data_IF_388532528489
#
_entry.id   IF_388532528489
#
_cell.length_a   1.000
_cell.length_b   1.000
_cell.length_c   1.000
_cell.angle_alpha   90.00
_cell.angle_beta   90.00
_cell.angle_gamma   90.00
#
_symmetry.space_group_name_H-M   'P 1'
#
loop_
_entity.id
_entity.type
_entity.pdbx_description
1 polymer ?
#
# COMPACT_ATOMS: atom_id res chain seq x y z
N UNK A 1 19.38 9.82 -0.22
CA UNK A 1 18.93 11.18 0.20
C UNK A 1 18.36 11.30 1.32
N UNK A 2 17.03 10.49 1.85
CA UNK A 2 15.75 10.98 3.02
C UNK A 2 16.63 9.95 4.14
N UNK A 3 18.20 9.37 4.10
CA UNK A 3 17.86 8.18 5.22
C UNK A 3 18.29 9.13 6.27
N UNK A 4 18.43 9.85 6.71
CA UNK A 4 18.77 10.71 7.86
C UNK A 4 17.38 11.23 8.73
N UNK A 5 16.73 11.89 7.63
CA UNK A 5 15.25 11.98 8.05
C UNK A 5 14.42 10.82 8.10
N UNK A 6 14.85 9.56 7.45
CA UNK A 6 13.78 7.96 7.84
C UNK A 6 14.02 8.24 8.80
N UNK A 7 15.41 8.63 9.74
CA UNK A 7 15.70 7.67 11.23
C UNK A 7 14.92 8.57 11.99
N UNK A 8 14.82 10.04 11.75
CA UNK A 8 14.04 10.85 12.66
C UNK A 8 12.94 10.97 12.85
N UNK A 9 12.16 10.39 11.20
CA UNK A 9 10.58 9.59 11.72
C UNK A 9 10.48 8.42 12.12
N UNK A 10 11.81 7.51 12.35
CA UNK A 10 11.23 6.32 13.34
C UNK A 10 11.53 6.73 14.83
N UNK A 11 12.35 7.68 15.61
CA UNK A 11 11.95 8.57 16.81
C UNK A 11 10.48 9.35 16.64
N UNK A 12 10.33 9.92 15.78
CA UNK A 12 8.61 10.16 15.70
C UNK A 12 7.74 9.36 16.07
N UNK A 13 7.56 8.15 15.69
CA UNK A 13 6.72 6.86 15.50
C UNK A 13 7.03 6.55 17.38
N UNK A 14 8.56 6.46 17.52
CA UNK A 14 8.43 6.06 18.66
C UNK A 14 8.01 6.98 20.09
N UNK A 15 8.36 7.82 19.60
CA UNK A 15 8.42 8.81 20.69
C UNK A 15 5.99 9.03 21.12
N UNK A 16 5.64 8.83 19.23
CA UNK A 16 3.99 8.80 19.90
C UNK A 16 3.34 7.23 20.21
N UNK A 17 4.05 6.41 20.20
CA UNK A 17 3.82 4.81 20.72
C UNK A 17 4.18 5.07 21.99
N UNK A 18 4.84 5.61 22.50
CA UNK A 18 5.57 6.23 24.06
C UNK A 18 4.11 6.83 24.75
N UNK A 19 3.90 8.14 24.14
CA UNK A 19 3.08 8.46 25.02
C UNK A 19 1.33 7.81 24.39
N UNK A 20 1.57 6.90 24.49
CA UNK A 20 0.03 6.37 23.91
C UNK A 20 -0.14 5.89 25.51
N UNK A 21 -1.35 5.40 25.97
CA UNK A 21 -2.35 4.79 26.86
C UNK A 21 -1.54 3.34 26.57
N UNK A 22 -1.26 2.64 28.13
CA UNK A 22 -0.09 1.34 28.06
C UNK A 22 -0.89 0.50 27.22
N UNK A 23 -2.03 0.22 27.44
CA UNK A 23 -2.71 -1.35 26.60
C UNK A 23 -2.51 -0.82 24.88
N UNK A 24 -2.49 0.35 24.66
CA UNK A 24 -2.21 0.58 23.03
C UNK A 24 -0.54 1.14 22.88
N UNK A 25 0.42 1.33 23.58
CA UNK A 25 1.39 1.89 23.42
C UNK A 25 1.91 0.33 23.08
N UNK A 26 1.59 -0.51 23.87
CA UNK A 26 1.90 -2.54 23.82
C UNK A 26 2.15 -2.73 22.25
N UNK A 27 0.64 -2.59 21.90
CA UNK A 27 0.44 -3.13 20.26
C UNK A 27 0.85 -2.15 19.31
N UNK A 28 1.11 -0.66 19.71
CA UNK A 28 1.37 0.33 18.72
C UNK A 28 3.29 -0.05 17.99
N UNK A 29 3.67 -0.34 19.58
CA UNK A 29 5.04 -0.29 19.88
C UNK A 29 5.55 -2.23 19.14
N UNK A 30 4.58 -3.09 19.21
CA UNK A 30 5.20 -4.31 18.50
C UNK A 30 4.69 -4.22 16.90
N UNK A 31 3.62 -3.41 16.98
CA UNK A 31 3.58 -3.53 14.60
C UNK A 31 4.95 -2.71 14.59
N UNK A 32 4.62 -0.88 15.07
CA UNK A 32 6.03 -0.49 14.36
C UNK A 32 7.33 -1.66 14.69
N UNK A 33 7.94 -1.76 15.25
CA UNK A 33 8.78 -3.00 15.84
C UNK A 33 8.81 -3.60 14.74
N UNK A 34 7.97 -4.08 13.78
CA UNK A 34 8.08 -5.64 13.30
C UNK A 34 8.64 -4.84 12.04
N UNK A 35 9.23 -3.47 12.22
CA UNK A 35 9.96 -3.35 10.46
C UNK A 35 9.72 -3.06 9.80
N UNK A 36 9.66 -2.18 8.52
CA UNK A 36 9.24 -2.19 6.89
C UNK A 36 10.32 -1.20 6.19
N UNK A 37 10.15 -1.41 5.20
CA UNK A 37 10.85 -0.58 4.17
C UNK A 37 10.41 1.08 4.37
N UNK A 38 9.83 1.28 4.83
CA UNK A 38 9.18 2.73 5.01
C UNK A 38 9.04 3.82 3.86
N UNK A 39 8.75 2.53 2.65
CA UNK A 39 8.55 3.52 1.08
C UNK A 39 7.49 4.59 1.63
N UNK A 40 6.75 4.66 2.14
CA UNK A 40 6.01 6.05 2.08
C UNK A 40 5.75 7.10 2.95
N UNK A 41 7.13 7.37 4.14
CA UNK A 41 7.44 8.32 4.38
C UNK A 41 8.13 8.44 3.35
N UNK A 42 9.14 7.60 2.66
CA UNK A 42 10.20 7.61 2.37
C UNK A 42 9.96 8.95 0.83
N UNK A 43 8.45 8.34 0.16
CA UNK A 43 7.84 8.85 -0.93
C UNK A 43 7.66 10.18 -0.43
N UNK A 44 6.73 10.64 0.97
CA UNK A 44 6.62 11.87 1.39
C UNK A 44 7.60 12.86 1.38
N UNK A 45 8.74 12.43 2.21
CA UNK A 45 10.44 12.84 1.81
C UNK A 45 10.83 13.82 0.57
N UNK A 46 10.98 12.64 -0.47
CA UNK A 46 11.55 12.97 -1.75
C UNK A 46 10.38 13.92 -2.22
N UNK A 47 9.17 13.72 -2.58
CA UNK A 47 8.60 14.66 -2.75
C UNK A 47 8.20 16.29 -1.98
N UNK A 48 8.72 16.38 -1.00
CA UNK A 48 8.81 17.47 0.02
C UNK A 48 9.93 18.30 -0.25
N UNK A 49 11.19 17.36 -0.74
CA UNK A 49 12.56 18.09 -1.21
C UNK A 49 12.49 18.38 -2.81
N UNK A 50 11.80 17.82 -3.63
CA UNK A 50 11.65 17.65 -4.94
C UNK A 50 11.07 19.41 -4.69
N UNK A 51 9.55 19.39 -4.48
CA UNK A 51 8.72 20.67 -3.84
C UNK A 51 9.67 21.95 -2.89
N UNK A 52 10.51 21.63 -2.74
CA UNK A 52 10.73 22.71 -1.51
C UNK A 52 11.78 23.98 -2.72
N UNK A 53 10.79 25.19 -2.24
CA UNK A 53 10.91 26.10 -2.73
C UNK A 53 12.09 27.16 -2.08
N UNK A 54 12.03 26.77 -0.41
CA UNK A 54 12.26 27.77 0.60
C UNK A 54 13.25 26.55 1.63
N UNK A 55 14.42 27.25 2.19
CA UNK A 55 14.70 25.99 2.95
C UNK A 55 13.53 26.46 4.65
N UNK A 56 12.83 25.07 4.36
CA UNK A 56 11.92 24.41 5.57
C UNK A 56 12.63 23.86 6.40
N UNK A 57 12.81 23.62 7.79
CA UNK A 57 13.30 22.66 8.58
C UNK A 57 13.24 21.51 8.53
N UNK A 58 12.42 20.82 7.85
CA UNK A 58 11.97 19.63 7.66
C UNK A 58 10.85 19.08 8.34
N UNK A 59 10.81 19.82 9.74
CA UNK A 59 10.23 18.99 10.80
C UNK A 59 8.64 18.88 10.28
N UNK A 60 8.00 19.58 9.77
CA UNK A 60 6.71 19.36 9.85
C UNK A 60 6.23 18.15 8.80
N UNK A 61 7.53 17.71 7.20
CA UNK A 61 7.43 16.84 6.34
C UNK A 61 7.77 15.57 7.28
N UNK A 62 8.90 15.41 8.47
CA UNK A 62 9.39 14.42 9.14
C UNK A 62 7.81 14.16 10.19
N UNK A 63 7.27 14.87 10.77
CA UNK A 63 5.95 14.58 11.38
C UNK A 63 5.12 14.05 10.43
N UNK A 64 4.77 14.43 9.35
CA UNK A 64 3.84 14.22 8.32
C UNK A 64 3.83 12.83 7.85
N UNK A 65 5.45 12.20 7.61
CA UNK A 65 5.90 11.27 7.35
C UNK A 65 5.58 10.26 8.41
N UNK A 66 5.70 10.51 9.52
CA UNK A 66 5.20 9.80 10.43
C UNK A 66 3.84 9.42 10.28
N UNK A 67 2.63 10.61 10.40
CA UNK A 67 1.38 10.11 10.17
C UNK A 67 0.72 9.26 9.42
N UNK A 68 1.61 9.11 7.91
CA UNK A 68 1.26 8.29 7.26
C UNK A 68 1.68 7.23 7.40
N UNK A 69 2.42 7.08 8.48
CA UNK A 69 2.83 5.55 8.59
C UNK A 69 2.02 5.23 9.83
N UNK A 70 1.71 5.59 10.63
CA UNK A 70 0.65 5.17 11.54
C UNK A 70 -1.19 5.23 10.86
N UNK A 71 -1.49 6.17 10.11
CA UNK A 71 -2.57 5.64 9.18
C UNK A 71 -2.39 4.57 8.48
N UNK A 72 -0.87 3.57 7.79
CA UNK A 72 -0.80 2.52 7.10
C UNK A 72 -0.81 1.60 8.23
N UNK A 73 -0.08 1.66 9.78
CA UNK A 73 -0.30 0.90 10.77
C UNK A 73 -1.92 0.37 10.75
N UNK A 74 -2.49 1.86 11.26
CA UNK A 74 -3.82 1.66 11.35
C UNK A 74 -4.46 0.51 10.58
N UNK A 75 -4.57 0.56 9.24
CA UNK A 75 -5.02 -0.29 8.35
C UNK A 75 -4.84 -1.51 8.05
N UNK A 76 -3.45 -1.79 8.87
CA UNK A 76 -3.31 -2.92 8.74
C UNK A 76 -3.19 -3.88 10.01
N UNK A 77 -3.49 -3.24 10.91
CA UNK A 77 -4.40 -3.83 12.18
C UNK A 77 -5.66 -4.09 11.83
N UNK A 78 -6.93 -2.97 11.41
CA UNK A 78 -7.84 -3.79 10.91
C UNK A 78 -8.13 -4.22 9.71
N UNK A 79 -7.52 -5.12 8.70
CA UNK A 79 -7.02 -5.59 8.05
C UNK A 79 -6.82 -6.91 8.42
N UNK A 80 -6.04 -6.93 9.38
CA UNK A 80 -5.85 -8.48 10.51
C UNK A 80 -7.30 -9.01 10.60
N UNK A 81 -7.67 -8.36 10.92
CA UNK A 81 -9.20 -8.44 12.22
C UNK A 81 -9.90 -8.78 10.93
N UNK A 82 -10.38 -8.49 9.92
CA UNK A 82 -11.26 -8.33 8.91
C UNK A 82 -10.95 -10.06 8.11
N UNK A 83 -9.29 -9.44 7.83
CA UNK A 83 -9.00 -11.20 7.03
C UNK A 83 -9.00 -12.23 8.20
N UNK A 84 -9.17 -12.50 9.41
CA UNK A 84 -8.78 -13.11 10.45
C UNK A 84 -7.24 -13.39 10.11
N UNK A 85 -6.31 -12.84 9.85
CA UNK A 85 -4.86 -13.25 9.64
C UNK A 85 -4.20 -13.46 10.59
N UNK A 86 -3.64 -14.75 11.03
CA UNK A 86 -2.91 -15.04 12.22
C UNK A 86 -1.75 -15.01 12.02
N UNK A 87 -1.28 -14.78 11.43
CA UNK A 87 0.66 -13.62 11.22
C UNK A 87 0.77 -12.39 9.75
N UNK A 88 1.83 -11.93 10.72
CA UNK A 88 2.17 -10.66 9.76
C UNK A 88 3.90 -10.79 9.54
N UNK A 89 4.33 -10.44 8.53
CA UNK A 89 5.78 -10.46 8.50
C UNK A 89 6.06 -11.66 9.27
N UNK A 90 5.87 -12.97 9.32
CA UNK A 90 6.48 -13.62 10.27
C UNK A 90 6.38 -13.75 11.36
N UNK A 91 5.57 -12.63 12.31
CA UNK A 91 5.11 -13.29 13.33
C UNK A 91 3.57 -13.02 13.91
N UNK A 92 2.80 -13.17 14.94
CA UNK A 92 1.54 -13.29 15.22
C UNK A 92 1.19 -11.63 15.02
N UNK A 93 -0.16 -12.00 14.16
CA UNK A 93 -0.83 -10.59 14.00
C UNK A 93 -1.39 -10.22 15.60
N UNK A 94 -1.67 -8.93 15.21
CA UNK A 94 -2.35 -7.98 16.71
C UNK A 94 -3.00 -8.74 17.32
N UNK A 95 -4.66 -9.53 16.38
CA UNK A 95 -5.70 -9.88 17.22
C UNK A 95 -5.56 -11.55 17.27
N UNK A 96 -4.54 -12.09 16.85
CA UNK A 96 -3.87 -13.53 17.39
C UNK A 96 -3.21 -12.92 18.65
N UNK A 97 -2.84 -12.27 19.10
CA UNK A 97 -1.81 -11.77 20.07
C UNK A 97 -2.67 -11.14 21.10
N UNK A 98 -3.50 -10.42 20.97
CA UNK A 98 -4.49 -9.13 21.84
C UNK A 98 -6.19 -9.43 21.81
N UNK A 99 -6.41 -10.12 21.14
CA UNK A 99 -8.08 -10.12 20.63
C UNK A 99 -8.34 -9.29 19.42
N UNK A 100 -9.40 -9.23 18.99
CA UNK A 100 -10.15 -8.44 17.89
C UNK A 100 -10.74 -7.11 18.74
N UNK A 101 -11.24 -7.15 19.54
CA UNK A 101 -11.56 -6.28 19.95
C UNK A 101 -10.37 -4.90 20.53
N UNK A 102 -9.59 -5.57 21.09
CA UNK A 102 -8.10 -4.79 21.43
C UNK A 102 -7.10 -4.16 20.15
N UNK A 103 -7.12 -4.57 19.31
CA UNK A 103 -6.63 -4.08 17.83
C UNK A 103 -7.70 -3.52 17.12
N UNK A 104 -9.17 -3.57 16.84
CA UNK A 104 -9.96 -2.41 16.80
C UNK A 104 -9.59 -1.21 17.13
N UNK A 105 -9.59 -1.27 18.31
CA UNK A 105 -9.44 0.31 19.10
C UNK A 105 -8.13 0.59 19.33
N UNK A 106 -6.97 0.28 18.60
CA UNK A 106 -5.53 0.41 18.43
C UNK A 106 -5.52 0.95 17.52
N UNK A 107 -6.13 0.35 16.15
CA UNK A 107 -6.16 0.75 14.76
C UNK A 107 -7.12 2.22 15.03
N UNK A 108 -8.40 2.65 15.60
CA UNK A 108 -8.99 3.99 16.06
C UNK A 108 -8.57 4.53 16.82
N UNK A 109 -7.64 4.23 17.74
CA UNK A 109 -6.58 5.16 18.34
C UNK A 109 -5.31 5.96 17.79
N UNK A 110 -4.90 4.73 16.67
CA UNK A 110 -3.94 5.47 15.72
C UNK A 110 -4.28 6.56 14.36
N UNK A 111 -5.80 6.41 14.11
CA UNK A 111 -6.38 7.47 13.64
C UNK A 111 -6.75 8.26 14.01
N UNK A 112 -6.90 8.53 15.54
CA UNK A 112 -7.21 9.48 15.68
C UNK A 112 -5.70 10.44 16.18
N UNK A 113 -4.62 9.67 16.72
CA UNK A 113 -3.44 10.04 16.79
C UNK A 113 -2.73 11.23 15.90
N UNK A 114 -2.59 10.20 14.45
CA UNK A 114 -2.58 10.82 13.19
C UNK A 114 -3.20 12.11 13.19
N UNK A 115 -4.34 12.25 12.86
CA UNK A 115 -5.20 13.29 12.84
C UNK A 115 -4.86 14.67 14.04
N UNK A 116 -4.49 14.24 14.90
CA UNK A 116 -4.20 14.86 16.34
C UNK A 116 -2.96 15.61 15.57
N UNK A 117 -1.53 15.02 15.58
CA UNK A 117 -0.40 15.56 14.79
C UNK A 117 -0.92 16.30 13.41
N UNK A 118 -1.70 15.91 12.74
CA UNK A 118 -1.58 16.73 11.39
C UNK A 118 -2.36 18.34 12.01
N UNK A 119 -3.28 18.25 12.66
CA UNK A 119 -3.96 19.32 13.29
C UNK A 119 -3.11 20.44 14.04
N UNK A 120 -2.04 19.64 14.29
CA UNK A 120 -0.70 21.16 15.10
C UNK A 120 -0.22 21.65 13.91
N UNK A 121 -0.03 21.19 12.70
CA UNK A 121 0.41 21.66 11.63
C UNK A 121 -0.20 22.85 11.29
N UNK A 122 -2.26 23.31 11.43
CA UNK A 122 -2.47 24.35 11.48
C UNK A 122 -2.88 24.44 9.83
N UNK A 123 -2.76 23.70 9.13
CA UNK A 123 -2.87 23.70 7.58
C UNK A 123 -3.74 22.70 7.28
N UNK A 124 -5.02 23.38 6.96
CA UNK A 124 -6.59 22.67 6.15
C UNK A 124 -6.09 21.73 5.11
N UNK A 125 -4.91 22.56 4.04
CA UNK A 125 -4.89 21.77 3.39
C UNK A 125 -4.66 20.09 3.32
N UNK A 126 -3.27 19.84 4.17
CA UNK A 126 -3.20 18.99 5.01
C UNK A 126 -4.01 17.82 5.25
N UNK A 127 -4.72 19.03 6.34
CA UNK A 127 -6.00 17.75 7.00
C UNK A 127 -6.90 17.52 5.30
N UNK A 128 -7.27 18.01 4.60
CA UNK A 128 -8.17 17.70 3.34
C UNK A 128 -7.46 16.73 2.46
N UNK A 129 -6.15 16.79 2.33
CA UNK A 129 -5.34 15.07 1.86
C UNK A 129 -5.63 14.36 2.78
N UNK A 130 -5.69 14.31 4.17
CA UNK A 130 -5.56 12.94 4.83
C UNK A 130 -7.23 12.68 4.74
N UNK A 131 -7.86 13.44 5.18
CA UNK A 131 -9.85 12.58 5.07
C UNK A 131 -9.69 12.23 3.81
N UNK A 132 -9.65 12.82 2.49
CA UNK A 132 -9.95 12.33 1.07
C UNK A 132 -9.26 10.73 1.02
N UNK A 133 -8.24 10.67 1.58
CA UNK A 133 -7.35 9.42 1.43
C UNK A 133 -7.61 8.11 2.34
N UNK A 134 -7.89 8.79 3.55
CA UNK A 134 -8.63 7.93 4.75
C UNK A 134 -9.50 7.51 4.21
N UNK A 135 -10.53 8.18 3.78
CA UNK A 135 -11.81 7.35 3.33
C UNK A 135 -12.17 6.86 2.29
N UNK A 136 -11.26 7.32 1.21
CA UNK A 136 -10.81 6.18 0.34
C UNK A 136 -10.55 5.08 0.56
N UNK A 137 -9.34 4.96 1.52
CA UNK A 137 -8.62 3.54 2.21
C UNK A 137 -9.62 2.68 2.94
N UNK A 138 -11.22 3.46 3.27
CA UNK A 138 -12.21 2.64 3.78
C UNK A 138 -13.35 2.26 2.78
N UNK A 139 -13.26 2.74 2.03
CA UNK A 139 -14.50 2.57 0.48
C UNK A 139 -13.41 1.52 -0.26
N UNK A 140 -12.07 1.31 -0.36
CA UNK A 140 -11.06 0.80 -1.00
C UNK A 140 -11.76 -0.72 -0.05
N UNK A 141 -11.85 -1.00 1.00
CA UNK A 141 -11.59 -2.27 1.81
C UNK A 141 -13.44 -2.74 2.03
N UNK A 142 -14.44 -1.80 1.77
CA UNK A 142 -15.53 -2.08 1.68
C UNK A 142 -16.13 -2.41 0.23
N UNK A 143 -15.25 -2.15 -1.13
CA UNK A 143 -15.46 -2.49 -2.32
C UNK A 143 -14.73 -4.07 -2.49
N UNK A 144 -13.59 -4.00 -1.85
CA UNK A 144 -12.82 -5.66 -1.93
C UNK A 144 -14.20 -7.02 -0.99
N UNK A 145 -14.59 -6.21 0.25
CA UNK A 145 -15.52 -7.43 0.71
C UNK A 145 -16.74 -7.59 -0.09
N UNK A 146 -17.08 -6.63 -0.69
CA UNK A 146 -18.47 -6.83 -1.68
C UNK A 146 -17.91 -7.29 -3.10
N UNK A 147 -16.45 -7.83 -3.32
CA UNK A 147 -16.05 -8.35 -4.43
C UNK A 147 -15.71 -10.27 -3.95
N UNK A 148 -15.07 -10.23 -2.79
CA UNK A 148 -14.81 -11.21 -2.07
C UNK A 148 -15.53 -12.58 -2.92
N UNK A 149 -15.05 -13.87 -3.29
CA UNK A 149 -15.84 -14.71 -3.84
C UNK A 149 -16.33 -14.81 -4.96
N UNK A 150 -16.51 -13.53 -5.57
CA UNK A 150 -17.00 -13.09 -6.70
C UNK A 150 -16.14 -13.49 -8.23
N UNK A 151 -16.49 -14.16 -8.91
CA UNK A 151 -15.59 -14.97 -10.76
C UNK A 151 -16.03 -13.72 -11.89
N UNK A 152 -17.08 -12.99 -11.47
CA UNK A 152 -17.06 -11.49 -12.16
C UNK A 152 -16.07 -10.43 -12.20
N UNK A 153 -15.19 -10.61 -11.41
CA UNK A 153 -14.67 -9.10 -11.09
C UNK A 153 -13.72 -8.83 -12.58
N UNK A 154 -13.98 -7.72 -12.54
CA UNK A 154 -13.26 -7.03 -14.45
C UNK A 154 -11.60 -6.54 -14.00
N UNK A 155 -11.25 -6.16 -14.80
CA UNK A 155 -9.57 -5.22 -14.78
C UNK A 155 -10.29 -4.30 -13.91
N UNK A 156 -11.21 -2.94 -14.29
CA UNK A 156 -11.64 -2.16 -14.33
C UNK A 156 -11.97 -2.22 -12.48
N UNK A 157 -12.73 -3.10 -12.28
CA UNK A 157 -12.77 -3.36 -10.42
C UNK A 157 -11.71 -3.67 -9.58
N UNK A 158 -10.71 -4.03 -10.50
CA UNK A 158 -9.00 -4.53 -9.98
C UNK A 158 -8.78 -3.35 -9.67
N UNK A 159 -8.53 -2.59 -10.64
CA UNK A 159 -7.84 -1.29 -10.80
C UNK A 159 -8.24 -0.40 -9.86
N UNK A 160 -9.83 -0.43 -10.21
CA UNK A 160 -10.34 0.64 -8.91
C UNK A 160 -10.32 0.16 -7.20
N UNK A 161 -10.07 -0.88 -7.06
CA UNK A 161 -9.80 -1.37 -5.88
C UNK A 161 -8.04 -0.98 -5.23
N UNK A 162 -7.15 -1.10 -6.55
CA UNK A 162 -5.77 -0.78 -6.08
C UNK A 162 -5.86 0.78 -5.96
N UNK A 163 -6.60 1.51 -6.18
CA UNK A 163 -6.67 3.23 -6.34
C UNK A 163 -6.69 3.14 -4.95
N UNK A 164 -8.13 2.73 -4.77
CA UNK A 164 -8.68 2.80 -3.18
C UNK A 164 -8.01 2.51 -2.17
N UNK A 165 -7.45 1.14 -2.11
CA UNK A 165 -6.76 0.43 -1.17
C UNK A 165 -5.46 0.58 -0.96
N UNK A 166 -4.79 0.88 -1.77
CA UNK A 166 -3.30 1.24 -2.19
C UNK A 166 -2.85 2.50 -2.80
N UNK A 167 -2.97 2.94 -3.82
CA UNK A 167 -2.30 3.99 -4.60
C UNK A 167 -3.00 5.61 -3.95
N UNK A 168 -4.27 5.29 -3.42
CA UNK A 168 -4.52 6.83 -2.82
C UNK A 168 -3.26 6.89 -1.50
N UNK A 169 -3.33 6.29 -0.48
CA UNK A 169 -1.97 6.45 0.13
C UNK A 169 -0.81 6.67 -0.38
N UNK A 170 -0.45 6.22 -1.42
CA UNK A 170 0.77 6.56 -2.31
C UNK A 170 0.98 8.10 -2.99
N UNK A 171 -0.51 8.34 -3.54
CA UNK A 171 -0.72 10.01 -3.75
C UNK A 171 -0.70 10.66 -2.68
N UNK A 172 -1.75 10.55 -1.23
CA UNK A 172 -1.21 11.69 -0.56
C UNK A 172 -0.16 11.78 0.11
N UNK A 173 1.00 10.86 -0.07
CA UNK A 173 2.16 10.89 0.59
C UNK A 173 2.88 12.01 -0.54
N UNK A 174 2.79 11.74 -1.50
CA UNK A 174 3.13 12.63 -2.80
C UNK A 174 2.64 14.22 -2.69
N UNK A 175 1.56 14.56 -2.76
CA UNK A 175 0.79 15.54 -2.54
C UNK A 175 1.34 16.81 -1.18
N UNK A 176 1.39 15.27 0.13
CA UNK A 176 1.65 15.96 1.39
C UNK A 176 2.90 16.77 1.66
N UNK A 177 3.86 15.66 0.63
CA UNK A 177 5.23 16.41 0.14
C UNK A 177 4.95 17.89 -0.64
N UNK A 178 4.41 17.83 -1.65
CA UNK A 178 4.03 18.86 -2.41
C UNK A 178 3.69 20.36 -1.80
N UNK A 179 2.62 20.01 -0.93
CA UNK A 179 1.94 21.07 -0.31
C UNK A 179 3.01 21.90 0.63
N UNK A 180 3.59 21.10 1.46
CA UNK A 180 4.87 21.21 2.82
C UNK A 180 6.43 21.85 1.78
N UNK A 181 6.66 21.55 0.82
CA UNK A 181 7.43 22.13 -0.23
C UNK A 181 6.75 23.42 -0.40
N UNK A 182 5.49 23.91 -0.75
CA UNK A 182 5.30 25.49 -1.54
C UNK A 182 4.75 24.77 -2.81
N UNK A 183 4.40 23.60 -3.39
CA UNK A 183 3.67 23.16 -4.74
C UNK A 183 2.56 24.48 -4.56
N UNK A 184 2.01 24.88 -5.63
CA UNK A 184 0.55 24.80 -6.29
C UNK A 184 -0.41 24.18 -6.24
N UNK A 185 -1.74 24.11 -7.05
CA UNK A 185 -2.59 23.33 -6.56
C UNK A 185 -2.24 22.26 -8.26
N UNK A 186 -1.63 23.28 -9.14
CA UNK A 186 -1.16 22.25 -10.39
C UNK A 186 -0.17 21.55 -10.43
N UNK A 187 1.30 22.20 -9.81
CA UNK A 187 2.28 20.97 -9.20
C UNK A 187 1.47 20.03 -8.41
N UNK A 188 0.56 20.01 -6.95
CA UNK A 188 0.18 18.89 -6.56
C UNK A 188 -0.35 18.33 -7.31
N UNK A 189 -1.48 18.46 -7.94
CA UNK A 189 -2.01 17.55 -9.13
C UNK A 189 -1.01 16.74 -9.69
N UNK A 190 -0.42 17.53 -10.47
CA UNK A 190 1.11 16.33 -10.63
C UNK A 190 1.82 15.33 -10.21
N UNK A 191 2.30 15.56 -8.23
CA UNK A 191 2.46 14.50 -7.93
C UNK A 191 1.12 13.66 -7.08
N UNK A 192 0.37 13.98 -7.07
CA UNK A 192 -1.50 13.52 -6.83
C UNK A 192 -1.13 12.37 -7.85
N UNK A 193 -1.52 12.87 -9.51
CA UNK A 193 -0.73 11.76 -10.32
C UNK A 193 0.48 10.72 -9.98
N UNK A 194 1.33 11.39 -10.33
CA UNK A 194 2.67 10.94 -10.00
C UNK A 194 2.19 9.19 -9.09
N UNK A 195 2.29 9.76 -7.45
CA UNK A 195 1.56 9.11 -6.51
C UNK A 195 0.52 7.91 -6.82
N UNK A 196 -0.25 8.18 -7.59
CA UNK A 196 -1.38 7.34 -7.95
C UNK A 196 -1.01 6.57 -8.68
N UNK A 197 -0.26 6.56 -9.67
CA UNK A 197 0.44 5.94 -10.87
C UNK A 197 1.65 4.97 -10.28
N UNK A 198 1.98 5.45 -9.52
CA UNK A 198 3.39 4.33 -8.57
C UNK A 198 2.97 3.24 -7.65
N UNK A 199 1.76 4.15 -6.88
CA UNK A 199 0.68 2.93 -6.12
C UNK A 199 -0.13 1.93 -6.37
N UNK A 200 -0.30 2.57 -7.93
CA UNK A 200 -0.71 1.33 -8.62
C UNK A 200 0.04 -0.12 -9.43
N UNK A 201 1.33 0.52 -10.35
CA UNK A 201 2.67 -0.40 -10.09
C UNK A 201 2.71 -1.07 -9.03
N UNK A 202 3.17 -0.39 -7.80
CA UNK A 202 3.18 -1.23 -6.92
C UNK A 202 2.17 -2.17 -6.57
N UNK A 203 0.95 -2.17 -6.61
CA UNK A 203 0.07 -3.56 -6.36
C UNK A 203 0.17 -4.22 -7.15
N UNK A 204 0.11 -3.90 -8.33
CA UNK A 204 0.18 -5.04 -9.69
C UNK A 204 1.76 -6.03 -9.26
N UNK A 205 2.59 -5.54 -8.63
CA UNK A 205 3.58 -6.20 -8.39
C UNK A 205 3.54 -6.97 -7.44
N UNK A 206 2.70 -6.58 -6.49
CA UNK A 206 2.81 -7.29 -5.28
C UNK A 206 1.55 -8.05 -5.38
N UNK A 207 0.84 -8.45 -6.51
CA UNK A 207 0.03 -9.43 -7.11
C UNK A 207 0.25 -10.43 -7.91
N UNK A 208 1.54 -10.12 -8.75
CA UNK A 208 2.28 -10.57 -9.58
C UNK A 208 3.28 -11.55 -8.40
N UNK A 209 3.58 -10.89 -7.17
CA UNK A 209 4.94 -11.98 -6.47
C UNK A 209 4.37 -13.13 -5.61
N UNK A 210 2.53 -13.01 -5.75
CA UNK A 210 1.35 -14.18 -4.69
C UNK A 210 1.62 -15.00 -5.96
N UNK A 211 2.22 -15.17 -7.01
CA UNK A 211 2.26 -16.51 -8.43
C UNK A 211 4.11 -16.69 -8.44
N UNK A 212 4.77 -15.75 -8.18
CA UNK A 212 6.01 -16.48 -8.50
C UNK A 212 7.19 -16.07 -7.25
N UNK A 213 6.82 -15.71 -6.37
CA UNK A 213 8.02 -15.40 -5.02
C UNK A 213 7.50 -16.64 -4.46
N UNK A 214 8.39 -17.51 -3.46
CA UNK A 214 9.06 -18.55 -2.80
C UNK A 214 8.21 -18.03 -1.61
N UNK A 215 7.15 -19.47 -0.96
CA UNK A 215 6.94 -19.05 0.40
C UNK A 215 7.81 -18.43 1.24
N UNK A 216 9.39 -18.55 1.48
CA UNK A 216 10.20 -18.07 2.51
C UNK A 216 10.25 -16.95 1.90
N UNK A 217 10.33 -16.54 0.67
CA UNK A 217 10.09 -14.99 0.31
C UNK A 217 9.27 -14.10 0.75
N UNK A 218 7.89 -14.92 0.43
CA UNK A 218 6.49 -13.75 0.95
C UNK A 218 6.49 -13.99 2.31
N UNK A 219 6.32 -14.81 3.22
CA UNK A 219 5.87 -15.20 4.80
C UNK A 219 5.18 -15.59 4.68
N UNK A 220 3.93 -15.95 3.37
CA UNK A 220 2.89 -16.53 3.38
C UNK A 220 3.07 -17.76 2.00
N UNK A 221 2.19 -18.18 1.92
CA UNK A 221 1.86 -19.88 0.75
C UNK A 221 1.54 -18.70 -0.34
N UNK A 222 1.72 -19.05 -1.39
CA UNK A 222 2.24 -18.97 -3.21
C UNK A 222 0.40 -18.90 -3.27
N UNK A 223 -0.47 -18.13 -4.19
CA UNK A 223 -1.95 -17.80 -3.68
C UNK A 223 -2.73 -17.75 -2.46
N UNK A 224 -2.18 -16.69 -1.81
CA UNK A 224 -2.74 -16.40 -0.44
C UNK A 224 -4.11 -15.34 -0.22
N UNK A 225 -3.65 -14.47 -1.71
CA UNK A 225 -5.17 -13.62 -2.03
C UNK A 225 -6.19 -14.64 -2.25
N UNK A 226 -5.97 -15.89 -3.20
CA UNK A 226 -7.28 -16.38 -3.73
C UNK A 226 -7.94 -17.24 -2.80
N UNK A 227 -7.09 -17.87 -1.90
CA UNK A 227 -7.67 -18.39 -0.68
C UNK A 227 -8.34 -17.64 0.22
N UNK A 228 -8.11 -16.40 0.41
CA UNK A 228 -9.07 -15.00 0.80
C UNK A 228 -10.24 -14.79 0.19
N UNK A 229 -9.92 -15.42 -0.59
CA UNK A 229 -11.53 -15.28 -1.61
C UNK A 229 -10.88 -13.80 -2.57
N UNK A 230 -10.11 -13.63 -2.54
CA UNK A 230 -9.50 -12.44 -3.41
C UNK A 230 -9.27 -12.83 -5.22
N UNK A 231 -9.79 -12.62 -6.05
CA UNK A 231 -9.66 -12.58 -7.27
C UNK A 231 -8.86 -11.30 -7.97
N UNK A 232 -7.33 -11.37 -7.98
CA UNK A 232 -6.17 -10.61 -8.70
C UNK A 232 -6.28 -10.42 -10.16
N UNK A 233 -5.44 -10.11 -10.48
CA UNK A 233 -5.62 -8.96 -11.87
C UNK A 233 -5.14 -10.47 -12.88
N UNK A 234 -3.61 -11.36 -12.36
CA UNK A 234 -3.87 -12.15 -12.80
C UNK A 234 -4.93 -13.22 -13.08
N UNK A 235 -5.27 -13.61 -12.25
CA UNK A 235 -6.71 -14.65 -12.22
C UNK A 235 -7.60 -14.16 -13.85
N UNK A 236 -7.83 -13.17 -13.21
CA UNK A 236 -8.70 -12.09 -14.26
C UNK A 236 -8.58 -12.32 -15.67
N UNK A 237 -7.43 -11.90 -15.84
CA UNK A 237 -6.54 -12.05 -17.27
C UNK A 237 -6.66 -13.78 -17.79
N UNK A 238 -6.16 -14.81 -16.86
CA UNK A 238 -6.42 -16.24 -17.04
C UNK A 238 -7.85 -17.08 -17.10
N UNK A 239 -8.50 -15.87 -16.60
CA UNK A 239 -10.20 -16.57 -16.95
C UNK A 239 -10.53 -16.02 -18.38
N UNK A 240 -10.06 -14.86 -18.40
CA UNK A 240 -10.64 -14.29 -19.74
C UNK A 240 -10.17 -15.23 -21.40
N UNK A 241 -8.96 -15.53 -21.23
CA UNK A 241 -8.37 -16.23 -22.44
C UNK A 241 -8.79 -17.63 -22.67
N UNK A 242 -9.91 -17.67 -22.43
CA UNK A 242 -10.87 -18.90 -22.63
C UNK A 242 -10.11 -20.15 -22.28
N UNK A 243 -9.45 -20.22 -21.26
CA UNK A 243 -8.85 -21.13 -20.18
C UNK A 243 -10.48 -22.09 -19.49
N UNK A 244 -10.90 -22.66 -19.67
CA UNK A 244 -12.21 -23.19 -18.84
C UNK A 244 -11.73 -23.63 -17.66
N UNK A 245 -10.50 -24.62 -17.70
CA UNK A 245 -9.68 -25.22 -16.98
C UNK A 245 -9.16 -24.64 -15.44
N UNK A 246 -8.57 -23.02 -15.79
CA UNK A 246 -8.36 -21.94 -14.67
C UNK A 246 -9.80 -21.50 -14.27
N UNK A 247 -10.86 -21.37 -14.76
CA UNK A 247 -11.97 -20.48 -13.86
C UNK A 247 -12.50 -21.65 -13.10
N UNK A 248 -12.55 -23.12 -13.49
CA UNK A 248 -13.19 -24.14 -12.61
C UNK A 248 -12.27 -24.48 -11.45
N UNK A 249 -11.03 -24.02 -11.38
CA UNK A 249 -10.14 -24.72 -10.44
C UNK A 249 -9.97 -23.14 -9.42
N UNK A 250 -10.60 -22.03 -10.08
CA UNK A 250 -10.54 -20.69 -8.96
C UNK A 250 -12.29 -20.78 -8.71
N UNK A 251 -12.78 -21.24 -9.24
CA UNK A 251 -14.13 -21.76 -8.89
C UNK A 251 -14.31 -22.35 -7.52
N UNK A 252 -13.32 -23.73 -7.53
CA UNK A 252 -12.97 -24.59 -6.78
C UNK A 252 -13.05 -23.88 -5.54
N UNK A 253 -11.65 -23.09 -5.70
CA UNK A 253 -11.04 -22.90 -4.12
C UNK A 253 -11.49 -21.62 -3.66
N UNK A 254 -12.68 -20.78 -4.63
CA UNK A 254 -13.30 -20.00 -3.84
C UNK A 254 -14.39 -20.66 -2.95
N UNK A 255 -14.98 -21.80 -3.74
CA UNK A 255 -15.91 -22.56 -2.89
C UNK A 255 -15.11 -23.27 -1.46
N UNK A 256 -14.28 -23.90 -1.79
CA UNK A 256 -13.83 -24.83 -0.43
C UNK A 256 -13.11 -23.75 0.41
N UNK A 257 -12.55 -22.63 0.22
CA UNK A 257 -11.73 -21.25 0.73
C UNK A 257 -10.44 -22.44 1.13
N UNK A 258 -9.69 -23.25 0.80
CA UNK A 258 -8.71 -23.89 0.46
C UNK A 258 -9.21 -24.42 -0.49
N UNK A 259 -7.29 -25.47 -0.71
CA UNK A 259 -6.54 -25.96 -1.76
C UNK A 259 -6.52 -27.09 -1.41
N UNK A 260 -8.14 -27.70 -1.40
CA UNK A 260 -8.30 -29.11 -1.33
C UNK A 260 -8.18 -30.13 -2.20
N UNK A 261 -8.94 -29.70 -3.30
CA UNK A 261 -9.12 -30.22 -4.54
C UNK A 261 -8.26 -29.60 -5.88
N UNK A 262 -7.64 -28.88 -5.71
CA UNK A 262 -7.48 -28.09 -6.81
C UNK A 262 -5.40 -28.06 -6.08
N UNK A 263 -4.52 -28.37 -6.85
CA UNK A 263 -3.17 -28.14 -6.55
C UNK A 263 -2.94 -26.62 -7.11
N UNK A 264 -2.34 -25.57 -5.93
CA UNK A 264 -1.78 -24.64 -6.25
C UNK A 264 -0.39 -24.68 -7.89
N UNK A 265 0.27 -25.89 -7.57
CA UNK A 265 1.06 -25.43 -8.77
C UNK A 265 0.97 -25.74 -10.00
N UNK A 266 -0.42 -26.63 -10.15
CA UNK A 266 -1.34 -26.75 -11.60
C UNK A 266 -1.71 -25.17 -11.97
N UNK A 267 -2.16 -24.69 -11.02
CA UNK A 267 -3.13 -23.30 -11.02
C UNK A 267 -2.22 -22.37 -11.70
N UNK A 268 -1.00 -22.16 -10.66
CA UNK A 268 -0.08 -21.36 -11.15
C UNK A 268 0.72 -21.41 -12.10
N UNK A 269 0.86 -22.93 -13.02
CA UNK A 269 1.36 -23.04 -14.17
C UNK A 269 0.44 -22.92 -14.97
N UNK A 270 -0.97 -22.66 -15.16
CA UNK A 270 -1.91 -22.44 -15.74
C UNK A 270 -2.16 -20.92 -15.86
N UNK A 271 -1.82 -20.02 -15.05
CA UNK A 271 -1.76 -18.77 -15.53
C UNK A 271 -0.49 -17.67 -15.95
N UNK A 272 0.40 -18.39 -15.55
CA UNK A 272 1.69 -18.64 -16.34
C UNK A 272 1.43 -19.09 -18.07
N UNK A 273 1.25 -19.69 -18.23
CA UNK A 273 1.17 -20.26 -19.87
C UNK A 273 0.17 -19.67 -20.18
N UNK A 274 -0.75 -19.22 -19.89
CA UNK A 274 -2.10 -18.06 -20.41
C UNK A 274 -1.55 -16.94 -21.02
N UNK A 275 -0.30 -16.28 -20.36
CA UNK A 275 0.29 -15.16 -20.72
C UNK A 275 -0.09 -14.30 -19.70
N UNK A 276 -1.14 -14.25 -18.35
CA UNK A 276 -1.60 -13.55 -17.81
C UNK A 276 -0.48 -12.53 -17.00
N UNK A 277 0.46 -13.28 -16.10
CA UNK A 277 1.60 -12.56 -15.89
C UNK A 277 2.22 -11.61 -16.49
N UNK A 278 2.33 -11.89 -17.94
CA UNK A 278 3.12 -11.05 -18.50
C UNK A 278 2.29 -9.83 -18.53
N UNK A 279 1.11 -10.13 -19.04
CA UNK A 279 -0.34 -9.14 -19.51
C UNK A 279 -0.18 -8.12 -18.11
N UNK A 280 -0.28 -8.72 -16.83
CA UNK A 280 -0.97 -8.04 -15.61
C UNK A 280 1.17 -7.01 -15.10
N UNK A 281 2.47 -7.21 -15.65
CA UNK A 281 3.40 -6.99 -15.85
C UNK A 281 3.54 -5.83 -16.62
N UNK A 282 3.33 -5.86 -17.84
CA UNK A 282 3.16 -4.37 -19.09
C UNK A 282 2.23 -4.37 -18.31
N UNK A 283 1.21 -4.32 -17.77
CA UNK A 283 0.42 -2.87 -17.01
C UNK A 283 0.69 -1.89 -16.03
N UNK A 284 1.87 -2.98 -15.19
CA UNK A 284 2.56 -2.53 -14.17
C UNK A 284 3.87 -1.43 -14.93
N UNK A 285 4.36 -1.67 -15.43
CA UNK A 285 5.74 -0.98 -16.65
C UNK A 285 5.25 -0.11 -17.18
N UNK A 286 3.49 0.01 -17.64
CA UNK A 286 2.59 1.50 -17.69
C UNK A 286 2.02 2.54 -17.10
N UNK A 287 2.22 2.07 -15.87
CA UNK A 287 1.99 2.86 -15.27
C UNK A 287 3.14 3.45 -14.51
N UNK A 288 4.04 2.42 -14.12
CA UNK A 288 5.72 3.00 -14.07
C UNK A 288 6.35 4.14 -14.87
N UNK A 289 6.05 4.08 -16.11
CA UNK A 289 6.31 5.23 -17.53
C UNK A 289 5.32 6.65 -16.96
N UNK A 290 3.65 6.00 -16.60
CA UNK A 290 3.26 7.46 -16.61
C UNK A 290 3.43 8.42 -15.09
N UNK A 291 4.14 7.46 -14.86
CA UNK A 291 4.40 7.79 -12.68
C UNK A 291 5.71 9.06 -13.42
N UNK A 292 6.79 8.51 -14.22
CA UNK A 292 7.82 8.92 -14.37
C UNK A 292 7.47 10.41 -15.44
N UNK A 293 6.44 10.28 -16.23
CA UNK A 293 5.99 11.22 -17.05
C UNK A 293 5.86 12.28 -16.03
N UNK A 294 5.16 12.28 -14.91
CA UNK A 294 4.54 13.61 -13.80
C UNK A 294 5.89 14.33 -13.25
N UNK A 295 7.07 13.76 -13.28
CA UNK A 295 7.76 14.15 -12.90
C UNK A 295 8.80 15.24 -13.74
N UNK A 296 8.34 15.51 -15.76
CA UNK A 296 9.02 15.82 -16.30
C UNK A 296 8.76 17.63 -15.88
N UNK A 297 10.11 18.30 -16.35
CA UNK A 297 9.64 19.61 -16.36
C UNK A 297 10.24 20.26 -15.34
N UNK A 298 10.68 19.83 -13.81
CA UNK A 298 11.39 20.03 -12.76
C UNK A 298 13.02 20.25 -12.61
N UNK A 299 13.58 20.48 -13.76
CA UNK A 299 15.38 20.67 -13.89
C UNK A 299 16.14 19.25 -13.05
N UNK A 300 16.89 19.12 -13.32
CA UNK A 300 18.13 18.47 -12.95
C UNK A 300 17.96 17.73 -11.15
N UNK A 301 17.34 18.45 -10.23
CA UNK A 301 17.93 18.25 -8.95
C UNK A 301 17.62 16.31 -8.28
N UNK A 302 18.48 16.44 -7.50
CA UNK A 302 18.90 15.00 -6.89
C UNK A 302 17.69 14.64 -6.45
N UNK A 303 16.34 14.70 -6.08
CA UNK A 303 15.20 14.48 -5.54
C UNK A 303 14.48 14.31 -6.79
N UNK A 304 14.18 14.76 -7.94
CA UNK A 304 13.46 14.36 -9.08
C UNK A 304 14.28 13.43 -10.12
N UNK A 305 15.42 13.18 -9.71
CA UNK A 305 16.49 11.61 -10.23
C UNK A 305 15.48 10.48 -9.83
N UNK A 306 16.05 10.91 -8.13
CA UNK A 306 15.16 9.62 -7.16
C UNK A 306 13.38 9.42 -7.52
N UNK A 307 12.96 10.25 -7.85
CA UNK A 307 11.53 10.18 -8.01
C UNK A 307 11.58 9.63 -9.31
N UNK A 308 12.25 9.80 -10.33
CA UNK A 308 12.33 8.80 -11.43
C UNK A 308 12.67 7.76 -11.56
N UNK A 309 13.85 7.27 -10.51
CA UNK A 309 14.46 5.96 -10.33
C UNK A 309 13.31 5.11 -9.45
N UNK A 310 12.33 6.01 -8.14
CA UNK A 310 11.44 5.13 -7.69
C UNK A 310 10.53 4.06 -8.42
N UNK A 311 9.76 4.63 -9.92
CA UNK A 311 9.03 3.45 -10.00
C UNK A 311 9.45 2.13 -10.83
N UNK A 312 10.88 2.12 -11.20
CA UNK A 312 11.97 0.91 -11.88
C UNK A 312 12.66 -0.04 -10.74
N UNK A 313 12.78 0.65 -9.30
CA UNK A 313 12.69 -0.11 -7.94
C UNK A 313 11.63 -0.61 -7.22
N UNK A 314 10.28 -0.12 -7.83
CA UNK A 314 9.11 -0.68 -7.87
C UNK A 314 9.26 -1.87 -8.44
N UNK A 315 8.95 -2.00 -9.60
CA UNK A 315 9.28 -3.17 -10.91
C UNK A 315 10.13 -3.86 -10.81
N UNK A 316 11.34 -3.62 -9.80
CA UNK A 316 12.60 -4.49 -9.74
C UNK A 316 12.49 -5.27 -8.35
N UNK A 317 11.25 -5.60 -7.73
CA UNK A 317 10.92 -6.11 -6.40
C UNK A 317 10.98 -7.54 -6.27
N UNK A 318 11.95 -8.43 -6.36
CA UNK A 318 11.79 -9.80 -5.82
C UNK A 318 11.56 -9.97 -4.45
N UNK A 319 11.89 -9.06 -3.21
CA UNK A 319 11.82 -8.98 -2.20
C UNK A 319 13.02 -8.48 -1.39
#
# INVERSE_FOLDING_TARGET
LVREDLVKVEQELSRQSACAFQPVSEITSYLLGGGGKRLRPALLLLCHGYAARCKSDGRSAIKLAAVVELLHSATLIHDDVIDSADTRRGRPSANSRWGNHRSVLAGDWLYMQSFQIALEERNFRVLDILIDLTQKMVEGELIQLAKIGRMDVTEEDAVKLATYKTACLFSGCARLGGVLGGFDEQEEQSLDDYGRYAGLAFQLIDDLLDFTASSEQLGKPALSDLKEGKVTLPLIYAMQNGHSEARDMVARVLEEKEFHSVQPEKLVALVRNSGALDRTRNLAHEYARRAKSCINGAGDSEYARALRTLPDFILEREY
#
